data_IF_836927368062
#
_entry.id   IF_836927368062
#
_cell.length_a   1.000
_cell.length_b   1.000
_cell.length_c   1.000
_cell.angle_alpha   90.00
_cell.angle_beta   90.00
_cell.angle_gamma   90.00
#
_symmetry.space_group_name_H-M   'P 1'
#
loop_
_entity.id
_entity.type
_entity.pdbx_description
1 polymer ?
#
# COMPACT_ATOMS: atom_id res chain seq x y z
N UNK A 1 11.13 -37.94 14.24
CA UNK A 1 10.49 -36.45 13.18
C UNK A 1 9.04 -35.74 13.99
N UNK A 2 7.83 -37.28 13.13
CA UNK A 2 6.86 -37.04 13.35
C UNK A 2 6.24 -36.76 14.84
N UNK A 3 6.65 -37.71 15.77
CA UNK A 3 6.19 -37.41 17.15
C UNK A 3 6.33 -35.60 17.67
N UNK A 4 7.45 -35.98 17.17
CA UNK A 4 7.92 -33.92 17.37
C UNK A 4 7.36 -33.05 17.13
N UNK A 5 6.54 -33.46 16.42
CA UNK A 5 5.56 -32.30 15.57
C UNK A 5 4.23 -32.10 15.75
N UNK A 6 3.81 -33.19 16.09
CA UNK A 6 2.74 -34.00 16.73
C UNK A 6 2.10 -33.58 17.95
N UNK A 7 3.45 -33.55 18.94
CA UNK A 7 3.58 -32.57 20.12
C UNK A 7 3.86 -31.02 19.94
N UNK A 8 4.34 -30.82 19.42
CA UNK A 8 4.55 -29.16 19.03
C UNK A 8 3.08 -28.44 18.55
N UNK A 9 2.01 -29.21 18.19
CA UNK A 9 1.00 -28.84 17.35
C UNK A 9 -0.22 -29.16 18.35
N UNK A 10 0.18 -29.43 19.91
CA UNK A 10 -0.80 -29.15 20.91
C UNK A 10 -0.24 -27.95 21.58
N UNK A 11 0.52 -27.85 21.48
CA UNK A 11 0.23 -26.51 21.82
C UNK A 11 -0.19 -24.74 21.06
N UNK A 12 -1.02 -24.22 21.69
CA UNK A 12 -1.60 -23.68 21.10
C UNK A 12 -0.72 -21.99 20.46
N UNK A 13 0.24 -21.94 20.99
CA UNK A 13 1.09 -20.57 20.35
C UNK A 13 1.87 -21.53 19.11
N UNK A 14 2.22 -22.62 19.02
CA UNK A 14 2.64 -23.11 17.81
C UNK A 14 2.10 -23.39 16.73
N UNK A 15 0.93 -24.00 16.99
CA UNK A 15 -0.64 -24.44 16.11
C UNK A 15 -1.01 -23.37 15.24
N UNK A 16 -0.69 -22.01 16.30
CA UNK A 16 -1.67 -20.64 15.69
C UNK A 16 -0.69 -19.68 15.27
N UNK A 17 0.49 -20.00 15.60
CA UNK A 17 1.88 -19.03 15.19
C UNK A 17 1.72 -17.72 16.23
N UNK A 18 0.89 -17.67 16.78
CA UNK A 18 0.88 -16.22 17.44
C UNK A 18 1.09 -16.40 19.17
N UNK A 19 1.77 -15.17 19.68
CA UNK A 19 2.49 -15.55 21.01
C UNK A 19 0.99 -15.30 21.83
N UNK A 20 0.84 -15.84 23.48
CA UNK A 20 0.03 -16.54 24.23
C UNK A 20 -0.83 -15.04 24.96
N UNK A 21 0.26 -13.70 24.69
CA UNK A 21 -0.53 -12.69 25.04
C UNK A 21 -1.68 -12.32 23.58
N UNK A 22 -1.17 -12.69 22.55
CA UNK A 22 -2.26 -12.35 21.81
C UNK A 22 -3.29 -12.85 21.81
N UNK A 23 -3.09 -14.31 21.83
CA UNK A 23 -4.33 -15.66 21.76
C UNK A 23 -5.26 -15.02 23.10
N UNK A 24 -4.76 -14.78 24.24
CA UNK A 24 -5.75 -14.22 25.06
C UNK A 24 -6.68 -13.19 24.96
N UNK A 25 -5.92 -12.23 24.25
CA UNK A 25 -6.61 -10.57 23.80
C UNK A 25 -7.90 -11.32 22.66
N UNK A 26 -7.12 -12.28 21.95
CA UNK A 26 -8.31 -12.12 21.07
C UNK A 26 -9.39 -13.38 21.29
N UNK A 27 -9.04 -14.16 21.90
CA UNK A 27 -9.93 -14.77 22.86
C UNK A 27 -11.34 -13.96 23.49
N UNK A 28 -10.69 -13.01 24.19
CA UNK A 28 -10.97 -12.16 25.09
C UNK A 28 -12.14 -11.36 24.05
N UNK A 29 -11.66 -10.85 23.28
CA UNK A 29 -12.11 -9.78 22.07
C UNK A 29 -13.29 -10.62 21.41
N UNK A 30 -12.93 -11.52 20.76
CA UNK A 30 -13.83 -12.41 19.53
C UNK A 30 -14.04 -14.34 20.27
N UNK A 31 -14.56 -14.72 20.94
CA UNK A 31 -14.57 -15.81 21.37
C UNK A 31 -14.64 -16.91 20.57
N UNK A 32 -15.40 -16.97 19.65
CA UNK A 32 -15.80 -17.81 18.39
C UNK A 32 -15.04 -17.71 17.09
N UNK A 33 -14.49 -16.76 17.12
CA UNK A 33 -13.50 -16.11 15.85
C UNK A 33 -12.12 -16.40 16.13
N UNK A 34 -11.26 -16.35 17.21
CA UNK A 34 -10.15 -15.83 17.51
C UNK A 34 -9.88 -17.21 16.75
N UNK A 35 -9.58 -18.35 16.31
CA UNK A 35 -8.82 -19.36 15.71
C UNK A 35 -9.07 -19.06 14.30
N UNK A 36 -10.09 -18.76 13.30
CA UNK A 36 -9.92 -17.74 12.17
C UNK A 36 -9.88 -16.84 12.38
N UNK A 37 -9.84 -16.07 12.85
CA UNK A 37 -8.84 -14.81 12.57
C UNK A 37 -7.28 -15.11 13.04
N UNK A 38 -6.78 -15.94 13.71
CA UNK A 38 -5.25 -16.54 13.34
C UNK A 38 -4.83 -17.31 12.25
N UNK A 39 -5.49 -17.82 11.90
CA UNK A 39 -5.82 -18.71 10.57
C UNK A 39 -5.52 -17.45 9.13
N UNK A 40 -6.12 -16.46 9.23
CA UNK A 40 -6.33 -15.71 8.26
C UNK A 40 -5.15 -14.92 8.39
N UNK A 41 -4.60 -14.53 9.72
CA UNK A 41 -3.47 -14.14 10.02
C UNK A 41 -2.07 -14.41 9.55
N UNK A 42 -2.31 -15.62 9.57
CA UNK A 42 -0.87 -16.83 9.03
C UNK A 42 -1.40 -16.69 7.13
N UNK A 43 -2.63 -17.07 6.78
CA UNK A 43 -2.14 -16.62 5.30
C UNK A 43 -1.71 -15.54 4.55
N UNK A 44 -0.73 -16.32 3.45
CA UNK A 44 -0.06 -15.40 2.35
C UNK A 44 -1.52 -14.54 1.81
N UNK A 45 -1.12 -12.89 2.03
CA UNK A 45 -2.02 -11.87 1.93
C UNK A 45 -2.21 -11.99 0.75
N UNK A 46 -3.21 -11.71 -0.49
CA UNK A 46 -3.26 -11.34 -1.78
C UNK A 46 -2.66 -10.30 -1.83
N UNK A 47 -2.11 -10.76 -3.51
CA UNK A 47 -1.13 -9.17 -3.96
C UNK A 47 -2.01 -8.58 -4.49
N UNK A 48 -2.44 -7.05 -4.09
CA UNK A 48 -3.12 -6.09 -4.86
C UNK A 48 -1.71 -5.39 -5.23
N UNK A 49 -2.51 -5.17 -6.58
CA UNK A 49 -2.28 -3.93 -7.87
C UNK A 49 -3.25 -3.08 -7.96
N UNK A 50 -2.35 -1.42 -7.94
CA UNK A 50 -3.23 -0.27 -8.50
C UNK A 50 -2.25 -0.16 -9.95
N UNK A 51 -3.06 0.16 -10.82
CA UNK A 51 -3.40 0.64 -11.97
C UNK A 51 -2.69 1.98 -12.11
N UNK A 52 -1.47 2.60 -13.25
CA UNK A 52 -1.34 3.70 -13.05
C UNK A 52 -2.51 4.27 -14.49
N UNK A 53 -3.30 5.10 -13.95
CA UNK A 53 -4.06 5.52 -15.33
C UNK A 53 -3.75 6.01 -16.15
N UNK A 54 -2.42 6.95 -15.66
CA UNK A 54 -1.89 7.64 -16.70
C UNK A 54 -1.35 6.88 -18.17
N UNK A 55 -1.30 5.44 -17.69
CA UNK A 55 -0.21 5.01 -18.54
C UNK A 55 -1.04 3.80 -19.40
N UNK A 56 -1.78 3.08 -18.73
CA UNK A 56 -2.23 1.83 -18.94
C UNK A 56 -4.17 1.76 -18.43
N UNK A 57 -5.26 1.42 -19.08
CA UNK A 57 -6.51 1.05 -18.05
C UNK A 57 -6.67 -0.14 -17.82
N UNK A 58 -7.45 -0.63 -16.62
CA UNK A 58 -7.19 -1.62 -16.19
C UNK A 58 -7.48 -2.86 -16.76
N UNK A 59 -8.65 -2.93 -17.90
CA UNK A 59 -8.70 -4.10 -17.96
C UNK A 59 -7.51 -4.54 -19.68
N UNK A 60 -7.41 -3.38 -19.64
CA UNK A 60 -5.90 -3.68 -21.03
C UNK A 60 -5.04 -4.17 -19.91
N UNK A 61 -4.88 -4.13 -18.81
CA UNK A 61 -3.59 -4.53 -18.12
C UNK A 61 -4.09 -6.33 -17.45
N UNK A 62 -5.66 -6.06 -17.21
CA UNK A 62 -5.95 -7.40 -16.99
C UNK A 62 -5.38 -8.49 -18.22
N UNK A 63 -6.03 -8.13 -19.46
CA UNK A 63 -5.46 -8.88 -20.76
C UNK A 63 -4.38 -9.10 -20.96
N UNK A 64 -3.38 -8.30 -20.64
CA UNK A 64 -1.39 -8.54 -20.32
C UNK A 64 -1.33 -9.93 -19.10
N UNK A 65 -2.37 -9.56 -17.98
CA UNK A 65 -1.79 -10.68 -17.00
C UNK A 65 -2.21 -11.97 -17.32
N UNK A 66 -3.19 -11.74 -18.01
CA UNK A 66 -3.86 -13.22 -18.90
C UNK A 66 -2.89 -13.51 -19.45
N UNK A 67 -2.52 -12.90 -21.01
CA UNK A 67 -1.44 -13.13 -21.58
C UNK A 67 -0.15 -13.95 -21.54
N UNK A 68 0.03 -13.74 -19.93
CA UNK A 68 0.97 -14.09 -19.49
C UNK A 68 0.73 -15.04 -18.27
N UNK A 69 -0.18 -15.11 -18.74
CA UNK A 69 -0.41 -17.07 -17.29
C UNK A 69 -0.95 -16.50 -15.74
N UNK A 70 -0.85 -14.79 -15.97
CA UNK A 70 -1.42 -14.83 -14.10
C UNK A 70 -2.46 -14.94 -13.92
N UNK A 71 -3.52 -15.29 -13.49
CA UNK A 71 -4.73 -15.48 -12.96
C UNK A 71 -4.97 -14.24 -12.11
N UNK A 72 -6.03 -13.03 -12.45
CA UNK A 72 -6.49 -11.78 -12.03
C UNK A 72 -7.42 -12.01 -11.77
N UNK A 73 -8.14 -10.88 -11.43
CA UNK A 73 -9.77 -10.49 -11.06
C UNK A 73 -9.47 -8.88 -10.47
N UNK A 74 -10.49 -7.94 -10.59
CA UNK A 74 -10.86 -6.30 -10.16
C UNK A 74 -11.31 -6.71 -9.37
N UNK A 75 -10.36 -5.99 -8.28
CA UNK A 75 -10.67 -5.16 -6.61
C UNK A 75 -12.64 -5.01 -6.98
N UNK A 76 -13.38 -4.97 -6.15
CA UNK A 76 -14.39 -4.30 -5.95
C UNK A 76 -14.82 -2.87 -5.38
N UNK A 77 -13.46 -2.25 -4.52
CA UNK A 77 -13.73 -1.04 -4.18
C UNK A 77 -13.20 -0.18 -5.00
N UNK A 78 -11.68 -0.58 -5.67
CA UNK A 78 -10.67 0.31 -6.46
C UNK A 78 -11.69 0.13 -7.81
N UNK A 79 -11.58 0.91 -8.55
CA UNK A 79 -11.32 1.22 -10.21
C UNK A 79 -10.37 1.05 -10.33
N UNK A 80 -9.14 0.78 -9.62
CA UNK A 80 -7.56 0.79 -10.37
C UNK A 80 -7.33 -0.50 -9.65
N UNK A 81 -8.13 -1.17 -8.93
CA UNK A 81 -7.67 -2.52 -8.39
C UNK A 81 -7.29 -3.17 -9.09
N UNK A 82 -6.49 -4.44 -9.21
CA UNK A 82 -6.33 -5.61 -9.56
C UNK A 82 -5.89 -6.18 -8.43
N UNK A 83 -6.22 -7.46 -8.52
CA UNK A 83 -5.89 -8.85 -7.11
C UNK A 83 -5.50 -9.96 -7.74
N UNK A 84 -4.61 -10.11 -7.78
CA UNK A 84 -3.82 -11.67 -8.03
C UNK A 84 -3.97 -12.54 -7.68
N UNK A 85 -4.40 -14.05 -8.18
CA UNK A 85 -5.18 -14.89 -7.76
C UNK A 85 -3.98 -16.20 -7.02
N UNK A 86 -2.52 -15.56 -7.07
CA UNK A 86 -1.44 -16.54 -7.26
C UNK A 86 -0.51 -15.59 -6.72
N UNK A 87 0.50 -15.76 -5.65
CA UNK A 87 1.92 -15.41 -5.74
C UNK A 87 2.46 -15.16 -6.79
N UNK A 88 2.95 -13.82 -7.07
CA UNK A 88 3.90 -13.58 -8.17
C UNK A 88 5.11 -12.61 -7.45
N UNK A 89 5.84 -12.60 -8.44
CA UNK A 89 7.38 -11.91 -7.95
C UNK A 89 7.12 -10.89 -8.52
N UNK A 90 7.36 -9.37 -7.75
CA UNK A 90 6.76 -8.17 -8.27
C UNK A 90 7.43 -7.35 -9.18
N UNK A 91 8.73 -7.55 -9.43
CA UNK A 91 9.38 -6.88 -10.32
C UNK A 91 9.37 -7.93 -11.66
N UNK A 92 8.88 -8.87 -11.87
CA UNK A 92 8.94 -9.81 -13.28
C UNK A 92 7.27 -9.92 -13.57
N UNK A 93 5.97 -8.77 -12.99
CA UNK A 93 5.01 -8.32 -13.32
C UNK A 93 5.20 -7.68 -14.78
N UNK A 94 4.68 -7.84 -15.96
CA UNK A 94 4.62 -6.90 -17.35
C UNK A 94 4.17 -5.55 -16.86
N UNK A 95 5.09 -4.91 -17.31
CA UNK A 95 5.53 -3.37 -17.21
C UNK A 95 5.63 -2.59 -15.88
N UNK A 96 5.90 -3.93 -14.81
CA UNK A 96 6.16 -2.96 -13.77
C UNK A 96 7.42 -1.87 -13.54
N UNK A 97 8.31 -1.92 -14.29
CA UNK A 97 9.48 -1.58 -14.02
C UNK A 97 9.31 -0.40 -15.18
N UNK A 98 7.95 -0.37 -15.76
CA UNK A 98 7.75 1.22 -16.99
C UNK A 98 6.65 1.79 -16.32
N UNK A 99 6.46 1.23 -15.17
CA UNK A 99 5.37 2.01 -14.21
C UNK A 99 4.12 2.07 -14.29
N UNK A 100 3.56 0.84 -15.02
CA UNK A 100 2.17 0.48 -15.47
C UNK A 100 1.57 0.27 -14.24
N UNK A 101 1.75 -0.49 -13.14
CA UNK A 101 1.56 -0.44 -11.74
C UNK A 101 2.17 -0.65 -10.62
N UNK A 102 2.12 -0.50 -9.54
CA UNK A 102 2.32 -0.40 -7.85
C UNK A 102 1.73 -1.54 -7.10
N UNK A 103 2.22 -1.62 -6.23
CA UNK A 103 1.93 -2.43 -5.30
C UNK A 103 0.97 -2.12 -4.73
N UNK A 104 -0.25 -2.08 -3.97
CA UNK A 104 -1.04 -1.19 -3.38
C UNK A 104 -2.54 -2.02 -2.44
N UNK A 105 -2.24 -2.25 -1.64
CA UNK A 105 -3.95 -2.61 -0.64
C UNK A 105 -4.87 -1.97 -0.93
N UNK A 106 -6.04 -2.56 -1.61
CA UNK A 106 -7.34 -1.96 -1.72
C UNK A 106 -7.68 -0.73 -0.62
N UNK A 107 -8.26 -1.11 0.21
CA UNK A 107 -8.29 -0.47 0.94
C UNK A 107 -7.32 1.36 1.10
N UNK A 108 -6.39 1.17 1.32
CA UNK A 108 -4.99 2.26 1.00
C UNK A 108 -5.52 2.88 -0.40
N UNK A 109 -5.71 2.34 -1.94
CA UNK A 109 -6.33 3.21 -2.69
C UNK A 109 -6.84 3.64 -2.90
N UNK A 110 -8.31 3.84 -1.73
CA UNK A 110 -9.22 4.67 -1.78
C UNK A 110 -9.12 6.18 -0.87
N UNK A 111 -8.01 5.99 -0.91
CA UNK A 111 -7.46 7.43 0.56
C UNK A 111 -7.34 8.41 -0.67
N UNK A 112 -6.39 8.17 -1.66
CA UNK A 112 -6.48 9.68 -2.62
C UNK A 112 -8.09 9.85 -3.25
N UNK A 113 -8.75 9.05 -3.65
CA UNK A 113 -10.01 9.27 -4.22
C UNK A 113 -11.00 10.47 -3.20
N UNK A 114 -10.51 10.58 -1.80
CA UNK A 114 -11.30 11.11 -0.53
C UNK A 114 -10.37 11.92 -0.84
N UNK A 115 -9.93 12.79 -0.92
CA UNK A 115 -9.36 13.99 -1.33
C UNK A 115 -9.56 14.51 -2.15
N UNK A 116 -10.22 14.35 -2.73
CA UNK A 116 -11.06 15.31 -4.32
C UNK A 116 -10.43 16.11 -4.69
N UNK A 117 -9.40 15.73 -5.32
CA UNK A 117 -8.17 16.91 -5.90
C UNK A 117 -8.62 17.72 -6.66
N UNK A 118 -7.88 18.77 -7.20
CA UNK A 118 -8.49 19.73 -8.43
C UNK A 118 -7.14 20.30 -8.74
N UNK A 119 -7.00 20.79 -9.95
CA UNK A 119 -5.77 21.46 -10.75
C UNK A 119 -5.60 22.28 -9.57
N UNK A 120 -4.05 22.99 -9.92
CA UNK A 120 -3.40 23.88 -9.07
C UNK A 120 -3.45 23.89 -7.09
N UNK A 121 -4.19 22.94 -6.53
CA UNK A 121 -4.18 22.64 -5.59
C UNK A 121 -2.69 22.21 -4.94
N UNK A 122 -2.55 22.66 -3.96
CA UNK A 122 -0.98 22.46 -2.74
C UNK A 122 -1.51 21.27 -1.85
N UNK A 123 -0.65 20.15 -1.96
CA UNK A 123 -1.07 18.65 -0.99
C UNK A 123 0.13 18.43 -0.31
N UNK A 124 -0.03 18.01 0.78
CA UNK A 124 0.99 17.18 1.75
C UNK A 124 0.66 15.54 2.08
N UNK A 125 1.40 15.26 1.83
CA UNK A 125 1.17 13.55 2.49
C UNK A 125 1.93 13.73 3.41
N UNK A 126 1.82 13.67 4.59
CA UNK A 126 2.26 13.59 5.76
C UNK A 126 2.71 12.15 6.11
N UNK A 127 3.86 11.43 6.88
CA UNK A 127 4.18 10.40 6.87
C UNK A 127 3.89 9.43 5.38
N UNK A 128 4.75 9.90 4.60
CA UNK A 128 4.34 9.49 3.42
C UNK A 128 5.05 8.38 2.59
N UNK A 129 6.04 8.00 3.84
CA UNK A 129 7.09 6.49 3.11
C UNK A 129 5.97 5.27 3.19
N UNK A 130 6.31 4.38 2.49
CA UNK A 130 6.75 4.24 1.18
C UNK A 130 6.82 4.92 -0.33
N UNK A 131 5.76 5.84 -0.31
CA UNK A 131 5.33 6.56 -1.56
C UNK A 131 4.25 6.21 -1.94
N UNK A 132 3.29 4.63 -1.43
CA UNK A 132 2.08 4.19 -2.50
C UNK A 132 1.44 5.25 -2.61
N UNK A 133 0.91 6.39 -1.46
CA UNK A 133 -0.21 7.47 -1.77
C UNK A 133 0.32 8.58 -2.26
N UNK A 134 1.32 8.86 -1.94
CA UNK A 134 2.14 9.98 -2.68
C UNK A 134 1.97 10.16 -3.85
N UNK A 135 2.38 8.54 -4.59
CA UNK A 135 2.48 8.53 -6.46
C UNK A 135 1.31 8.21 -6.81
N UNK A 136 -0.25 7.50 -5.64
CA UNK A 136 -1.59 7.67 -6.11
C UNK A 136 -1.87 9.00 -6.60
N UNK A 137 -1.39 9.65 -5.57
CA UNK A 137 -2.18 11.57 -5.97
C UNK A 137 -1.68 11.75 -6.69
N UNK A 138 -0.30 11.99 -7.42
CA UNK A 138 0.23 12.31 -8.26
C UNK A 138 -0.11 11.67 -9.71
N UNK A 139 -0.75 10.76 -9.73
CA UNK A 139 -0.85 9.89 -11.13
C UNK A 139 -2.77 10.32 -11.39
N UNK A 140 -3.48 10.65 -9.72
CA UNK A 140 -4.92 10.80 -9.96
C UNK A 140 -5.47 12.32 -10.65
N UNK A 141 -4.10 13.16 -9.74
CA UNK A 141 -4.35 14.65 -10.33
C UNK A 141 -3.05 15.15 -10.72
N UNK A 142 -2.70 15.01 -12.23
CA UNK A 142 -1.30 15.47 -12.71
C UNK A 142 -1.00 17.04 -12.76
N UNK A 143 -2.27 17.90 -12.45
CA UNK A 143 -2.20 19.48 -12.37
C UNK A 143 -2.03 20.11 -11.27
N UNK A 144 -1.64 19.21 -10.23
CA UNK A 144 -1.69 19.44 -8.58
C UNK A 144 -0.54 20.76 -8.95
N UNK A 145 -0.34 21.98 -8.41
CA UNK A 145 0.40 22.79 -8.45
C UNK A 145 1.80 22.25 -7.36
N UNK A 146 1.76 22.03 -6.09
CA UNK A 146 2.78 21.23 -5.17
C UNK A 146 2.07 20.43 -4.89
N UNK A 147 3.30 19.10 -4.35
CA UNK A 147 2.93 18.04 -3.45
C UNK A 147 4.08 17.84 -2.64
N UNK A 148 4.01 18.17 -1.05
CA UNK A 148 4.63 18.10 -0.33
C UNK A 148 4.68 16.24 0.10
N UNK A 149 5.73 15.29 0.46
CA UNK A 149 5.55 14.29 0.75
C UNK A 149 6.66 14.16 2.04
N UNK A 150 6.65 13.98 2.70
CA UNK A 150 6.84 14.08 4.54
C UNK A 150 7.09 12.76 4.92
N UNK A 151 8.16 12.74 5.37
CA UNK A 151 8.11 11.02 6.54
C UNK A 151 9.65 12.18 7.67
N UNK A 152 8.98 11.17 8.67
CA UNK A 152 10.34 11.30 10.06
C UNK A 152 11.60 11.19 9.02
N UNK A 153 11.80 9.77 8.94
CA UNK A 153 13.09 9.38 8.72
C UNK A 153 13.45 9.14 7.08
N UNK A 154 15.14 10.13 7.19
CA UNK A 154 15.25 10.12 5.67
C UNK A 154 15.26 9.03 4.88
N UNK A 155 15.92 7.72 5.85
CA UNK A 155 15.95 6.27 4.61
C UNK A 155 14.67 5.89 4.28
N UNK A 156 13.52 5.97 4.77
CA UNK A 156 12.35 5.91 4.34
C UNK A 156 12.12 6.73 3.21
N UNK A 157 12.71 7.97 2.77
CA UNK A 157 12.30 8.65 1.72
C UNK A 157 13.07 8.25 0.39
N UNK A 158 14.17 7.30 0.93
CA UNK A 158 14.89 6.46 -0.37
C UNK A 158 13.62 5.62 -1.09
N UNK A 159 12.94 4.65 -0.79
CA UNK A 159 11.41 4.26 -0.99
C UNK A 159 10.68 5.20 -2.10
N UNK A 160 10.53 6.62 -1.13
CA UNK A 160 9.68 6.90 -1.90
C UNK A 160 10.03 7.71 -3.58
N UNK A 161 11.23 8.01 -3.48
CA UNK A 161 12.11 8.96 -4.53
C UNK A 161 12.23 7.39 -5.44
N UNK A 162 12.55 6.28 -4.87
CA UNK A 162 12.36 5.16 -5.90
C UNK A 162 11.37 4.70 -6.70
N UNK A 163 9.94 5.22 -5.99
CA UNK A 163 8.75 4.73 -6.96
C UNK A 163 8.15 6.61 -7.90
N UNK A 164 8.84 7.45 -6.99
CA UNK A 164 8.62 8.39 -7.94
C UNK A 164 9.18 8.19 -9.25
N UNK A 165 10.58 7.57 -9.19
CA UNK A 165 11.81 7.86 -10.11
C UNK A 165 11.14 6.76 -11.46
N UNK A 166 10.51 5.74 -10.88
CA UNK A 166 9.90 4.29 -11.41
C UNK A 166 8.73 4.89 -12.49
N UNK A 167 7.99 5.82 -11.79
CA UNK A 167 6.38 6.12 -12.21
C UNK A 167 6.61 7.55 -13.21
N UNK A 168 8.12 8.29 -13.15
CA UNK A 168 8.15 9.06 -13.72
C UNK A 168 7.18 10.56 -13.38
N UNK A 169 7.25 10.46 -11.73
CA UNK A 169 6.69 11.46 -10.73
C UNK A 169 7.94 12.01 -10.10
N UNK A 170 7.02 13.51 -9.61
CA UNK A 170 8.17 14.66 -9.18
C UNK A 170 6.98 14.90 -7.78
N UNK A 171 7.68 14.68 -6.39
CA UNK A 171 7.02 15.63 -5.74
C UNK A 171 8.73 15.97 -4.51
N UNK A 172 7.99 17.02 -3.52
CA UNK A 172 9.40 17.27 -2.65
C UNK A 172 9.27 16.36 -1.62
N UNK A 173 10.61 16.01 -1.45
CA UNK A 173 10.79 14.87 -0.37
C UNK A 173 11.03 15.88 1.46
N UNK A 174 10.64 15.94 2.05
CA UNK A 174 11.12 16.47 3.19
C UNK A 174 11.25 15.40 4.27
N UNK A 175 12.61 15.41 4.89
CA UNK A 175 12.70 14.81 6.35
C UNK A 175 12.59 15.38 7.44
N UNK A 176 11.69 15.01 8.15
CA UNK A 176 10.80 15.76 9.80
C UNK A 176 9.99 15.65 10.25
N UNK A 177 9.58 16.13 11.21
CA UNK A 177 8.87 16.00 12.30
C UNK A 177 7.94 16.41 11.82
N UNK A 178 6.59 15.96 11.49
CA UNK A 178 5.09 16.79 11.28
C UNK A 178 4.63 17.96 11.93
N UNK A 179 5.48 17.51 12.84
CA UNK A 179 4.59 18.47 14.37
C UNK A 179 5.53 20.18 14.71
N UNK A 180 6.62 19.45 13.96
CA UNK A 180 7.93 20.37 13.89
C UNK A 180 7.49 21.75 12.95
N UNK A 181 6.33 21.78 12.51
CA UNK A 181 5.92 23.56 10.97
C UNK A 181 7.05 24.53 10.82
N UNK A 182 7.18 24.91 11.63
CA UNK A 182 8.34 25.96 12.02
C UNK A 182 9.77 25.45 11.35
N UNK A 183 10.10 23.94 10.91
CA UNK A 183 11.43 23.70 10.48
C UNK A 183 10.88 23.76 8.80
N UNK A 184 9.79 22.72 8.39
CA UNK A 184 9.77 22.32 7.20
C UNK A 184 9.08 23.09 6.52
N UNK A 185 7.61 23.99 6.85
CA UNK A 185 6.57 24.30 6.22
C UNK A 185 7.22 25.70 5.67
N UNK A 186 6.57 26.00 4.52
CA UNK A 186 6.97 27.45 3.55
C UNK A 186 6.10 28.41 4.08
N UNK A 187 5.24 28.38 5.00
CA UNK A 187 4.13 29.27 5.38
C UNK A 187 2.78 29.27 4.77
N UNK A 188 2.92 28.60 3.65
CA UNK A 188 1.65 28.63 2.52
C UNK A 188 1.02 27.84 3.10
N UNK A 189 -0.33 27.84 2.88
CA UNK A 189 -1.28 26.76 2.91
C UNK A 189 -2.00 25.13 2.22
N UNK A 190 -1.77 23.78 2.57
CA UNK A 190 -2.44 23.02 1.33
C UNK A 190 -3.67 23.25 1.60
N UNK A 191 -3.93 22.78 0.27
CA UNK A 191 -5.68 22.71 0.11
C UNK A 191 -6.40 20.93 0.40
N UNK A 192 -5.15 20.38 0.56
CA UNK A 192 -5.81 18.90 1.12
C UNK A 192 -4.02 18.18 1.90
N UNK A 193 -4.20 17.49 3.15
CA UNK A 193 -3.82 17.25 3.75
C UNK A 193 -4.13 15.39 3.67
N UNK A 194 -2.97 14.46 3.28
CA UNK A 194 -3.65 13.21 3.79
C UNK A 194 -2.44 12.80 4.78
N UNK A 195 -3.14 12.27 6.00
CA UNK A 195 -2.10 11.77 7.18
C UNK A 195 -2.25 10.34 7.44
N UNK A 196 -1.61 9.33 7.33
CA UNK A 196 -1.50 8.10 7.29
C UNK A 196 -0.83 7.51 8.33
N UNK A 197 -0.87 7.49 9.20
CA UNK A 197 0.43 7.11 10.55
C UNK A 197 0.31 5.97 11.23
#
# INVERSE_FOLDING_TARGET
GAELLTQMEKDPVVRCAHPRWLQKALKAAWPEDWEAICAANNAYPPLILRINQRVTARDTYLQQLEAAGIAAQPCRFSNDGIRLLTAQDVPSLPGFADGLVSVQDEAAQLAAGLLQLAPGQRVLDACCAPGGKTCHLLELQPALAWVVALDLEQKRLLRVQENLQRLNLTAQLIAGDARATDVWWDGQPFQRILLDA
#
